data_IF_326498868730
#
_entry.id   IF_326498868730
#
_cell.length_a   1.000
_cell.length_b   1.000
_cell.length_c   1.000
_cell.angle_alpha   90.00
_cell.angle_beta   90.00
_cell.angle_gamma   90.00
#
_symmetry.space_group_name_H-M   'P 1'
#
loop_
_entity.id
_entity.type
_entity.pdbx_description
1 polymer ?
#
# COMPACT_ATOMS: atom_id res chain seq x y z
N UNK A 1 -38.25 -12.76 -73.77
CA UNK A 1 -37.65 -13.83 -73.12
C UNK A 1 -36.75 -14.36 -73.39
N UNK A 2 -36.57 -14.42 -71.98
CA UNK A 2 -34.99 -15.05 -71.66
C UNK A 2 -34.09 -14.01 -71.79
N UNK A 3 -33.55 -13.28 -70.11
CA UNK A 3 -33.09 -13.19 -68.85
C UNK A 3 -31.44 -13.59 -68.98
N UNK A 4 -30.81 -12.54 -68.22
CA UNK A 4 -28.93 -12.87 -67.87
C UNK A 4 -28.61 -12.01 -66.77
N UNK A 5 -29.20 -11.96 -65.77
CA UNK A 5 -28.24 -11.89 -64.25
C UNK A 5 -26.99 -12.21 -64.16
N UNK A 6 -25.70 -11.74 -64.41
CA UNK A 6 -24.80 -12.30 -64.30
C UNK A 6 -24.38 -11.76 -62.38
N UNK A 7 -24.72 -12.71 -61.50
CA UNK A 7 -24.27 -12.41 -60.28
C UNK A 7 -23.38 -12.92 -60.10
N UNK A 8 -21.76 -11.79 -59.50
CA UNK A 8 -20.30 -12.35 -59.43
C UNK A 8 -20.65 -12.60 -57.62
N UNK A 9 -20.38 -13.81 -57.56
CA UNK A 9 -20.24 -14.38 -55.97
C UNK A 9 -18.94 -14.01 -55.58
N UNK A 10 -18.42 -13.86 -55.08
CA UNK A 10 -16.90 -12.44 -54.52
C UNK A 10 -16.74 -14.04 -53.07
N UNK A 11 -15.98 -14.78 -52.70
CA UNK A 11 -16.10 -15.67 -51.84
C UNK A 11 -14.87 -15.50 -50.81
N UNK A 12 -15.76 -14.56 -49.72
CA UNK A 12 -14.99 -14.07 -48.60
C UNK A 12 -14.13 -15.52 -47.88
N UNK A 13 -13.31 -15.05 -47.62
CA UNK A 13 -12.56 -16.11 -47.37
C UNK A 13 -12.04 -15.05 -45.81
N UNK A 14 -12.35 -15.17 -44.86
CA UNK A 14 -12.38 -15.02 -43.22
C UNK A 14 -11.14 -16.04 -42.84
N UNK A 15 -9.91 -15.40 -43.43
CA UNK A 15 -8.40 -16.21 -42.41
C UNK A 15 -8.86 -15.68 -41.28
N UNK A 16 -10.02 -16.09 -40.19
CA UNK A 16 -9.47 -16.02 -39.01
C UNK A 16 -7.74 -16.64 -38.27
N UNK A 17 -7.34 -15.88 -37.78
CA UNK A 17 -6.52 -16.32 -36.96
C UNK A 17 -6.84 -16.53 -35.38
N UNK A 18 -7.21 -17.52 -35.19
CA UNK A 18 -7.45 -17.97 -34.26
C UNK A 18 -6.52 -17.90 -33.07
N UNK A 19 -5.90 -16.80 -32.48
CA UNK A 19 -4.96 -16.86 -31.48
C UNK A 19 -5.46 -17.62 -30.72
N UNK A 20 -5.11 -19.36 -30.01
CA UNK A 20 -5.64 -19.85 -29.06
C UNK A 20 -5.60 -19.27 -27.69
N UNK A 21 -6.15 -18.49 -27.09
CA UNK A 21 -5.88 -17.48 -25.59
C UNK A 21 -6.12 -18.97 -24.70
N UNK A 22 -4.76 -19.29 -24.48
CA UNK A 22 -4.03 -20.61 -23.68
C UNK A 22 -5.12 -20.49 -22.10
N UNK A 23 -5.81 -19.85 -22.03
CA UNK A 23 -6.36 -20.08 -20.65
C UNK A 23 -5.49 -19.53 -19.44
N UNK A 24 -4.46 -19.07 -19.71
CA UNK A 24 -3.41 -18.90 -18.56
C UNK A 24 -3.61 -17.74 -18.38
N UNK A 25 -3.00 -17.56 -17.26
CA UNK A 25 -2.88 -15.97 -16.41
C UNK A 25 -2.00 -14.91 -17.47
N UNK A 26 -1.64 -14.06 -17.81
CA UNK A 26 -0.14 -13.58 -17.85
C UNK A 26 0.66 -13.39 -16.69
N UNK A 27 2.04 -13.81 -16.95
CA UNK A 27 2.90 -14.40 -15.88
C UNK A 27 4.26 -13.40 -15.89
N UNK A 28 5.10 -12.75 -15.20
CA UNK A 28 6.23 -12.26 -15.17
C UNK A 28 7.21 -13.81 -15.29
N UNK A 29 8.24 -13.27 -16.17
CA UNK A 29 9.68 -14.38 -15.96
C UNK A 29 10.48 -14.43 -14.81
N UNK A 30 9.87 -15.98 -14.27
CA UNK A 30 10.89 -16.23 -13.10
C UNK A 30 9.80 -16.34 -12.13
N UNK A 31 8.13 -16.56 -12.44
CA UNK A 31 7.45 -16.62 -11.06
C UNK A 31 7.01 -18.64 -11.64
N UNK A 32 6.82 -19.56 -10.61
CA UNK A 32 6.48 -20.53 -11.04
C UNK A 32 5.46 -20.73 -11.68
N UNK A 33 4.80 -22.01 -12.06
CA UNK A 33 3.52 -22.44 -13.04
C UNK A 33 2.61 -22.74 -11.28
N UNK A 34 2.84 -22.82 -10.38
CA UNK A 34 1.99 -22.98 -9.62
C UNK A 34 2.60 -22.83 -7.99
N UNK A 35 1.79 -22.24 -7.28
CA UNK A 35 1.95 -21.30 -5.65
C UNK A 35 0.88 -21.67 -5.18
N UNK A 36 1.08 -21.70 -3.46
CA UNK A 36 -0.03 -21.16 -2.87
C UNK A 36 0.84 -20.88 -1.57
N UNK A 37 -0.07 -19.73 -0.98
CA UNK A 37 0.24 -19.55 0.02
C UNK A 37 -0.41 -19.74 1.58
N UNK A 38 0.98 -20.30 2.61
CA UNK A 38 0.30 -21.24 3.77
C UNK A 38 -0.16 -19.98 4.94
N UNK A 39 -0.66 -20.58 5.59
CA UNK A 39 -1.31 -19.70 6.79
C UNK A 39 -2.72 -18.98 6.47
N UNK A 40 -2.96 -18.76 5.94
CA UNK A 40 -4.36 -17.61 5.16
C UNK A 40 -5.30 -18.53 6.40
N UNK A 41 -6.03 -18.04 7.62
CA UNK A 41 -7.22 -18.39 8.00
C UNK A 41 -8.37 -18.15 6.95
N UNK A 42 -9.77 -18.80 6.74
CA UNK A 42 -10.79 -18.92 6.46
C UNK A 42 -11.88 -18.53 7.06
N UNK A 43 -12.48 -17.07 6.99
CA UNK A 43 -13.74 -16.77 7.89
C UNK A 43 -15.02 -17.07 6.50
N UNK A 44 -15.45 -17.67 6.93
CA UNK A 44 -16.64 -18.28 6.08
C UNK A 44 -17.93 -17.36 6.25
N UNK A 45 -18.28 -16.29 5.40
CA UNK A 45 -19.54 -15.22 5.62
C UNK A 45 -20.39 -15.04 4.03
N UNK A 46 -21.43 -14.44 4.61
CA UNK A 46 -22.28 -13.93 3.56
C UNK A 46 -21.91 -13.14 2.87
N UNK A 47 -22.27 -12.60 1.85
CA UNK A 47 -21.92 -11.85 0.75
C UNK A 47 -21.87 -10.12 1.40
N UNK A 48 -22.78 -9.40 1.96
CA UNK A 48 -22.92 -7.89 2.82
C UNK A 48 -21.33 -8.07 3.50
N UNK A 49 -20.79 -9.33 3.72
CA UNK A 49 -20.13 -9.23 4.95
C UNK A 49 -18.32 -9.43 4.46
N UNK A 50 -18.76 -9.84 2.87
CA UNK A 50 -16.93 -9.99 2.52
C UNK A 50 -15.96 -9.28 2.66
N UNK A 51 -16.31 -7.98 2.83
CA UNK A 51 -15.28 -7.33 2.86
C UNK A 51 -14.32 -7.47 4.15
N UNK A 52 -14.94 -7.24 5.42
CA UNK A 52 -14.65 -7.62 6.82
C UNK A 52 -14.13 -9.18 7.01
N UNK A 53 -14.13 -10.03 6.20
CA UNK A 53 -14.26 -11.10 6.24
C UNK A 53 -12.84 -11.43 5.36
N UNK A 54 -12.33 -10.34 3.98
CA UNK A 54 -11.40 -10.74 3.38
C UNK A 54 -10.18 -10.17 4.28
N UNK A 55 -10.81 -8.71 4.69
CA UNK A 55 -9.71 -7.74 5.83
C UNK A 55 -8.78 -8.89 6.92
N UNK A 56 -10.47 -9.47 7.24
CA UNK A 56 -9.82 -10.24 8.78
C UNK A 56 -8.84 -11.39 8.23
N UNK A 57 -8.74 -12.00 7.55
CA UNK A 57 -8.24 -13.11 6.49
C UNK A 57 -6.57 -13.07 6.49
N UNK A 58 -6.59 -11.40 5.39
CA UNK A 58 -5.83 -11.04 5.24
C UNK A 58 -4.48 -10.14 6.66
N UNK A 59 -5.14 -9.94 7.65
CA UNK A 59 -5.28 -9.30 8.94
C UNK A 59 -4.44 -10.01 9.54
N UNK A 60 -5.11 -11.32 9.78
CA UNK A 60 -4.82 -12.67 10.72
C UNK A 60 -3.11 -13.23 10.02
N UNK A 61 -3.38 -13.63 8.63
CA UNK A 61 -1.92 -13.53 8.02
C UNK A 61 -1.09 -13.13 8.30
N UNK A 62 -1.13 -11.76 8.06
CA UNK A 62 -0.15 -10.46 8.56
C UNK A 62 0.21 -10.39 9.99
N UNK A 63 -0.36 -11.47 10.74
CA UNK A 63 0.11 -11.19 12.70
C UNK A 63 -0.61 -10.30 13.11
N UNK A 64 -2.08 -10.08 12.76
CA UNK A 64 -3.10 -9.40 13.25
C UNK A 64 -4.32 -10.21 13.81
N UNK A 65 -4.36 -10.14 14.85
CA UNK A 65 -5.48 -11.34 15.42
C UNK A 65 -6.73 -11.23 15.65
N UNK A 66 -7.33 -10.81 15.06
CA UNK A 66 -8.95 -10.21 14.61
C UNK A 66 -10.06 -10.90 14.12
N UNK A 67 -11.26 -11.05 14.42
CA UNK A 67 -12.31 -11.31 13.90
C UNK A 67 -12.98 -10.40 12.89
N UNK A 68 -13.80 -10.69 11.78
CA UNK A 68 -14.70 -9.99 10.71
C UNK A 68 -15.61 -8.97 11.69
N UNK A 69 -16.29 -9.66 12.99
CA UNK A 69 -17.26 -8.86 13.05
C UNK A 69 -16.65 -7.75 14.21
N UNK A 70 -15.42 -7.66 14.26
CA UNK A 70 -14.78 -6.44 14.83
C UNK A 70 -14.37 -5.53 14.06
N UNK A 71 -14.61 -5.85 12.46
CA UNK A 71 -14.17 -5.00 11.64
C UNK A 71 -15.93 -4.42 10.51
N UNK A 72 -16.78 -4.96 11.09
CA UNK A 72 -18.00 -4.64 9.99
C UNK A 72 -18.16 -3.14 10.73
N UNK A 73 -18.13 -2.34 11.78
CA UNK A 73 -18.47 -1.42 11.82
C UNK A 73 -17.05 -0.02 11.59
N UNK A 74 -15.81 -0.90 10.99
CA UNK A 74 -14.96 0.15 10.33
C UNK A 74 -15.06 0.27 8.57
N UNK A 75 -15.70 -0.85 8.15
CA UNK A 75 -15.13 -1.10 6.89
C UNK A 75 -16.31 -1.56 6.10
N UNK A 76 -17.78 -1.73 6.53
CA UNK A 76 -19.07 -2.01 6.46
C UNK A 76 -19.87 -0.39 5.97
N UNK A 77 -20.24 -0.23 5.13
CA UNK A 77 -20.85 0.83 4.85
C UNK A 77 -22.61 0.17 4.21
N UNK A 78 -23.62 0.91 5.10
CA UNK A 78 -24.88 0.85 5.59
C UNK A 78 -25.56 1.00 3.47
N UNK A 79 -25.36 2.55 3.49
CA UNK A 79 -25.60 2.83 2.30
C UNK A 79 -25.25 2.24 1.15
N UNK A 80 -23.89 1.60 0.78
CA UNK A 80 -23.44 0.43 -0.18
C UNK A 80 -23.73 -0.62 -0.24
N UNK A 81 -24.46 -0.76 0.92
CA UNK A 81 -24.53 -2.16 1.48
C UNK A 81 -23.57 -3.35 1.12
N UNK A 82 -22.30 -2.91 1.47
CA UNK A 82 -20.82 -3.32 1.24
C UNK A 82 -19.68 -2.81 1.65
N UNK A 83 -18.29 -3.24 1.26
CA UNK A 83 -17.17 -2.29 1.94
C UNK A 83 -16.55 -1.44 0.42
N UNK A 84 -16.21 -0.03 0.90
CA UNK A 84 -15.16 0.45 0.04
C UNK A 84 -14.17 -0.06 0.03
N UNK A 85 -13.30 0.49 -1.40
CA UNK A 85 -11.85 -0.50 -1.24
C UNK A 85 -10.94 0.31 -0.12
N UNK A 86 -11.24 1.81 -0.23
CA UNK A 86 -10.78 3.07 0.88
C UNK A 86 -10.89 2.82 2.53
N UNK A 87 -12.16 1.73 2.72
CA UNK A 87 -12.64 1.49 3.76
C UNK A 87 -11.96 0.31 4.39
N UNK A 88 -11.07 -0.89 3.67
CA UNK A 88 -10.24 -1.39 3.46
C UNK A 88 -9.03 -1.31 3.80
N UNK A 89 -8.33 0.09 3.03
CA UNK A 89 -7.32 0.31 3.57
C UNK A 89 -7.18 1.06 4.30
N UNK A 90 -8.27 2.09 5.26
CA UNK A 90 -7.90 2.78 6.30
C UNK A 90 -7.94 1.83 7.42
N UNK A 91 -9.00 0.62 7.31
CA UNK A 91 -8.92 0.00 8.21
C UNK A 91 -7.68 -1.21 8.91
N UNK A 92 -7.13 -1.37 7.62
CA UNK A 92 -5.61 -2.19 7.53
C UNK A 92 -4.65 -1.33 8.00
N UNK A 93 -4.95 0.26 7.50
CA UNK A 93 -3.86 0.52 8.61
C UNK A 93 -4.43 1.62 9.84
N UNK A 94 -5.44 1.40 10.55
CA UNK A 94 -5.67 1.28 11.66
C UNK A 94 -5.31 0.31 12.57
N UNK A 95 -4.83 -1.17 11.97
CA UNK A 95 -3.94 -2.08 12.79
C UNK A 95 -2.60 -2.43 12.51
N UNK A 96 -2.40 -1.10 12.37
CA UNK A 96 -0.92 -1.16 12.36
C UNK A 96 -0.13 -2.08 11.25
N UNK A 97 -0.65 -2.06 9.93
CA UNK A 97 -0.44 -2.64 8.39
C UNK A 97 -0.45 -1.88 7.48
N UNK A 98 0.73 -2.17 6.95
CA UNK A 98 1.02 -1.35 5.10
C UNK A 98 -0.30 -2.40 4.36
N UNK A 99 -0.78 -1.09 4.03
CA UNK A 99 -2.47 -1.69 2.45
C UNK A 99 -1.75 -0.54 1.59
N UNK A 100 -1.55 -1.66 0.85
CA UNK A 100 -0.78 -1.83 -0.54
C UNK A 100 -1.34 -2.02 -1.65
N UNK A 101 -2.43 -1.00 -2.64
CA UNK A 101 -2.96 -1.53 -3.54
C UNK A 101 -2.14 -1.77 -4.80
N UNK A 102 -2.26 -3.41 -5.47
CA UNK A 102 -1.89 -3.50 -6.57
C UNK A 102 -3.21 -3.70 -7.86
N UNK A 103 -2.23 -3.95 -9.02
CA UNK A 103 -3.34 -4.01 -9.89
C UNK A 103 -3.06 -4.90 -11.28
N UNK A 104 -3.41 -6.05 -12.02
CA UNK A 104 -3.07 -6.63 -12.87
C UNK A 104 -2.65 -7.74 -12.55
N UNK A 105 -2.62 -9.41 -13.40
CA UNK A 105 -2.67 -10.54 -13.06
C UNK A 105 -1.24 -10.82 -12.85
N UNK A 106 -0.54 -10.35 -13.43
CA UNK A 106 1.07 -10.12 -13.08
C UNK A 106 1.44 -9.66 -11.76
N UNK A 107 0.86 -9.00 -10.93
CA UNK A 107 1.17 -8.57 -9.88
C UNK A 107 0.88 -9.84 -8.62
N UNK A 108 -0.59 -9.95 -9.20
CA UNK A 108 -1.19 -11.13 -8.54
C UNK A 108 -0.34 -12.28 -8.54
N UNK A 109 0.10 -12.54 -9.65
CA UNK A 109 0.82 -14.30 -9.70
C UNK A 109 2.40 -13.59 -8.81
N UNK A 110 2.83 -12.53 -8.97
CA UNK A 110 4.01 -12.70 -8.49
C UNK A 110 4.23 -12.00 -6.84
N UNK A 111 2.92 -11.81 -6.01
CA UNK A 111 2.57 -11.41 -4.64
C UNK A 111 2.33 -12.71 -4.17
N UNK A 112 1.63 -13.53 -5.27
CA UNK A 112 1.12 -14.98 -4.31
C UNK A 112 2.23 -15.71 -4.10
N UNK A 113 3.06 -16.15 -5.66
CA UNK A 113 4.59 -16.56 -5.51
C UNK A 113 5.32 -16.85 -4.51
N UNK A 114 5.37 -15.38 -4.10
CA UNK A 114 5.98 -14.33 -3.19
C UNK A 114 5.50 -14.70 -1.51
N UNK A 115 4.48 -16.00 -1.44
CA UNK A 115 3.82 -16.06 0.12
C UNK A 115 3.00 -14.89 0.03
N UNK A 116 2.60 -13.73 -0.43
CA UNK A 116 1.53 -13.03 0.17
C UNK A 116 0.13 -13.40 -0.74
N UNK A 117 -0.74 -13.57 0.15
CA UNK A 117 -1.88 -13.25 -0.29
C UNK A 117 -2.90 -12.09 -0.37
N UNK A 118 -4.11 -12.01 -1.59
CA UNK A 118 -4.30 -10.52 -2.34
C UNK A 118 -5.75 -10.33 -2.45
N UNK A 119 -6.26 -9.67 -1.36
CA UNK A 119 -7.94 -9.13 -1.36
C UNK A 119 -7.73 -8.80 -2.52
N UNK A 120 -9.38 -8.96 -3.40
CA UNK A 120 -9.81 -9.01 -4.58
C UNK A 120 -10.69 -8.42 -4.81
N UNK A 121 -11.41 -7.43 -5.68
CA UNK A 121 -12.83 -7.16 -5.76
C UNK A 121 -13.09 -7.51 -7.49
N UNK A 122 -13.96 -8.37 -6.48
CA UNK A 122 -14.41 -9.15 -8.15
C UNK A 122 -16.20 -8.19 -7.99
N UNK A 123 -16.82 -9.23 -9.57
CA UNK A 123 -18.18 -8.58 -9.64
C UNK A 123 -18.91 -9.95 -10.18
N UNK A 124 -19.61 -11.02 -9.56
CA UNK A 124 -19.80 -11.89 -9.62
C UNK A 124 -21.19 -11.99 -10.41
N UNK A 125 -21.83 -10.99 -10.77
CA UNK A 125 -23.30 -10.56 -11.71
C UNK A 125 -22.35 -9.95 -12.86
N UNK A 126 -23.82 -9.68 -13.75
CA UNK A 126 -23.70 -9.15 -15.20
C UNK A 126 -23.40 -7.92 -15.21
N UNK A 127 -22.83 -7.07 -15.65
CA UNK A 127 -22.17 -6.18 -16.09
C UNK A 127 -23.60 -5.18 -15.74
N UNK A 128 -24.89 -4.98 -16.11
CA UNK A 128 -25.97 -4.29 -15.91
C UNK A 128 -26.58 -4.71 -14.42
N UNK A 129 -26.52 -5.68 -13.99
CA UNK A 129 -26.82 -5.39 -12.39
C UNK A 129 -25.35 -6.16 -11.88
N UNK A 130 -24.62 -5.46 -10.92
CA UNK A 130 -23.62 -5.62 -10.62
C UNK A 130 -23.24 -6.17 -8.96
N UNK A 131 -22.81 -7.20 -8.84
CA UNK A 131 -22.54 -8.03 -7.54
C UNK A 131 -21.35 -7.59 -7.04
N UNK A 132 -20.56 -6.71 -6.26
CA UNK A 132 -19.25 -6.74 -5.95
C UNK A 132 -18.98 -8.07 -4.72
N UNK A 133 -18.15 -8.23 -4.51
CA UNK A 133 -17.47 -9.28 -3.93
C UNK A 133 -16.18 -9.29 -3.80
N UNK A 134 -15.88 -9.22 -2.41
CA UNK A 134 -14.46 -9.76 -1.77
C UNK A 134 -14.00 -11.03 -2.00
N UNK A 135 -12.94 -11.37 -2.26
CA UNK A 135 -11.96 -12.42 -2.11
C UNK A 135 -10.92 -12.35 -1.73
N UNK A 136 -10.03 -13.67 -1.40
CA UNK A 136 -8.77 -13.67 -0.98
C UNK A 136 -8.17 -14.64 -2.07
N UNK A 137 -7.14 -14.29 -2.83
CA UNK A 137 -6.41 -14.98 -3.85
C UNK A 137 -5.36 -15.54 -2.80
N UNK A 138 -5.55 -16.64 -2.58
CA UNK A 138 -4.02 -17.37 -2.23
C UNK A 138 -3.18 -18.35 -2.87
N UNK A 139 -3.56 -19.16 -4.05
CA UNK A 139 -3.30 -19.66 -5.04
C UNK A 139 -3.44 -19.46 -6.25
N UNK A 140 -2.50 -20.35 -7.21
CA UNK A 140 -2.58 -20.45 -8.80
C UNK A 140 -2.04 -21.85 -9.36
N UNK A 141 -2.75 -22.57 -10.28
CA UNK A 141 -2.24 -23.21 -11.01
C UNK A 141 -2.29 -22.95 -12.51
N UNK A 142 -1.44 -22.65 -13.30
CA UNK A 142 -1.12 -21.94 -14.57
C UNK A 142 -1.47 -23.32 -15.59
N UNK A 143 -1.19 -24.71 -14.98
CA UNK A 143 -1.43 -25.76 -15.74
C UNK A 143 -2.41 -26.53 -15.83
N UNK A 144 -3.22 -26.44 -14.40
CA UNK A 144 -4.77 -26.61 -14.38
C UNK A 144 -5.77 -25.13 -15.36
N UNK A 145 -5.07 -23.73 -15.25
CA UNK A 145 -5.35 -22.81 -15.59
C UNK A 145 -6.47 -22.36 -14.67
N UNK A 146 -6.20 -22.06 -13.32
CA UNK A 146 -7.31 -22.24 -11.97
C UNK A 146 -6.24 -20.92 -11.08
N UNK A 147 -6.92 -20.11 -10.79
CA UNK A 147 -7.05 -19.21 -9.25
C UNK A 147 -7.33 -20.14 -8.13
N UNK A 148 -7.11 -19.74 -7.19
CA UNK A 148 -7.38 -20.68 -5.83
C UNK A 148 -7.62 -19.71 -4.78
N UNK A 149 -8.91 -19.06 -4.72
CA UNK A 149 -9.13 -18.25 -3.67
C UNK A 149 -9.80 -18.37 -1.92
N UNK A 150 -9.73 -17.98 -1.17
CA UNK A 150 -11.13 -17.60 0.10
C UNK A 150 -12.03 -16.79 -0.60
N UNK A 151 -13.81 -17.19 -0.64
CA UNK A 151 -14.77 -16.29 -1.00
C UNK A 151 -16.01 -16.61 -0.51
N UNK A 152 -16.84 -16.49 -0.16
CA UNK A 152 -18.07 -16.04 0.31
C UNK A 152 -17.99 -17.44 1.56
N UNK A 153 -18.58 -18.53 1.18
CA UNK A 153 -18.56 -19.51 2.35
C UNK A 153 -17.57 -20.89 1.87
N UNK A 154 -17.17 -20.33 0.73
CA UNK A 154 -15.84 -21.22 0.00
C UNK A 154 -14.36 -21.63 0.79
N UNK A 155 -13.95 -21.97 1.01
CA UNK A 155 -12.22 -22.01 1.66
C UNK A 155 -11.76 -22.96 -0.37
N UNK A 156 -10.76 -22.43 0.11
CA UNK A 156 -10.24 -22.48 -1.55
C UNK A 156 -10.99 -22.70 -2.48
N UNK A 157 -11.79 -22.25 -3.12
CA UNK A 157 -12.58 -22.25 -4.36
C UNK A 157 -11.27 -22.41 -5.36
N UNK A 158 -11.38 -23.07 -6.03
CA UNK A 158 -11.04 -23.32 -7.11
C UNK A 158 -12.03 -22.65 -8.56
N UNK A 159 -11.51 -21.45 -9.21
CA UNK A 159 -11.91 -20.97 -10.74
C UNK A 159 -11.28 -21.14 -11.45
N UNK A 160 -11.46 -21.05 -12.84
CA UNK A 160 -10.89 -21.14 -14.50
C UNK A 160 -10.01 -19.80 -13.92
N UNK A 161 -8.99 -19.83 -14.21
CA UNK A 161 -7.91 -18.27 -15.25
C UNK A 161 -8.93 -17.24 -15.86
N UNK A 162 -9.68 -17.99 -16.40
CA UNK A 162 -10.72 -17.12 -17.81
C UNK A 162 -11.95 -16.38 -16.81
N UNK A 163 -12.63 -17.14 -15.75
CA UNK A 163 -13.64 -17.09 -15.31
C UNK A 163 -13.32 -15.66 -14.28
N UNK A 164 -12.35 -16.07 -13.80
CA UNK A 164 -11.53 -15.35 -12.76
C UNK A 164 -10.94 -13.71 -13.49
N UNK A 165 -10.37 -13.77 -14.43
CA UNK A 165 -10.21 -12.51 -15.21
C UNK A 165 -11.38 -12.01 -15.45
N UNK A 166 -12.71 -12.54 -15.93
CA UNK A 166 -13.35 -12.05 -16.40
C UNK A 166 -14.46 -11.20 -15.44
N UNK A 167 -14.65 -11.67 -14.08
CA UNK A 167 -14.97 -10.78 -12.51
C UNK A 167 -14.35 -10.22 -12.36
N UNK A 168 -12.88 -10.22 -12.55
CA UNK A 168 -11.84 -9.20 -11.67
C UNK A 168 -11.76 -7.36 -12.67
N UNK A 169 -11.78 -7.85 -14.41
CA UNK A 169 -11.50 -6.73 -14.65
C UNK A 169 -12.41 -5.60 -14.44
N UNK A 170 -13.67 -5.67 -14.12
CA UNK A 170 -14.63 -5.14 -13.72
C UNK A 170 -14.37 -4.21 -11.99
N UNK A 171 -13.42 -4.29 -11.87
CA UNK A 171 -12.56 -3.81 -10.75
C UNK A 171 -11.66 -3.42 -11.27
N UNK A 172 -11.35 -2.80 -12.67
CA UNK A 172 -10.42 -2.87 -12.89
C UNK A 172 -8.66 -3.32 -12.75
N UNK A 173 -8.86 -4.81 -12.23
CA UNK A 173 -8.28 -5.42 -11.71
C UNK A 173 -7.08 -5.48 -10.55
N UNK A 174 -8.12 -4.45 -9.31
CA UNK A 174 -7.89 -4.09 -8.47
C UNK A 174 -7.37 -5.16 -7.14
N UNK A 175 -6.69 -5.45 -6.50
CA UNK A 175 -5.95 -5.91 -5.28
C UNK A 175 -5.08 -5.29 -4.20
N UNK A 176 -4.87 -5.74 -3.20
CA UNK A 176 -4.80 -5.14 -1.73
C UNK A 176 -3.71 -6.23 -1.32
N UNK A 177 -2.88 -5.64 -0.67
CA UNK A 177 -1.89 -6.60 -0.29
C UNK A 177 -2.32 -5.85 1.48
N UNK A 178 -2.11 -6.91 2.14
CA UNK A 178 -1.79 -6.33 4.15
C UNK A 178 -0.85 -6.66 4.56
N UNK A 179 0.40 -5.90 4.44
CA UNK A 179 1.62 -6.57 4.84
C UNK A 179 2.26 -6.11 6.26
N UNK A 180 3.34 -7.01 6.67
CA UNK A 180 3.64 -6.18 7.72
C UNK A 180 4.67 -4.89 7.05
N UNK A 181 5.16 -4.48 8.38
CA UNK A 181 5.85 -2.92 7.48
C UNK A 181 7.21 -3.37 6.75
N UNK A 182 8.18 -4.31 7.42
CA UNK A 182 8.93 -4.98 7.14
C UNK A 182 8.95 -5.57 5.57
N UNK A 183 7.87 -5.90 5.45
CA UNK A 183 8.08 -7.27 4.44
C UNK A 183 7.46 -6.01 2.58
N UNK A 184 8.31 -5.63 1.54
CA UNK A 184 8.01 -5.11 0.75
C UNK A 184 7.18 -6.07 -0.82
N UNK A 185 6.07 -5.57 -1.02
CA UNK A 185 5.59 -6.66 -2.41
C UNK A 185 6.92 -6.56 -3.00
N UNK A 186 6.83 -7.85 -3.92
CA UNK A 186 7.40 -8.35 -4.82
C UNK A 186 7.57 -7.48 -6.22
N UNK A 187 6.42 -6.77 -6.15
CA UNK A 187 6.96 -5.40 -7.47
C UNK A 187 6.74 -3.98 -6.66
N UNK A 188 7.31 -4.07 -5.81
CA UNK A 188 7.64 -2.55 -5.04
C UNK A 188 7.80 -0.97 -5.75
N UNK A 189 7.62 -0.39 -5.72
CA UNK A 189 7.94 0.72 -6.14
C UNK A 189 8.18 1.64 -5.03
N UNK A 190 8.93 3.19 -5.20
CA UNK A 190 9.21 3.24 -4.22
C UNK A 190 8.24 4.65 -3.41
N UNK A 191 7.67 5.34 -4.46
CA UNK A 191 6.75 6.52 -4.03
C UNK A 191 5.58 5.87 -3.26
N UNK A 192 4.91 4.85 -4.09
CA UNK A 192 3.25 4.53 -3.77
C UNK A 192 3.66 3.14 -2.06
N UNK A 193 4.91 2.63 -2.22
CA UNK A 193 5.50 2.17 -0.94
C UNK A 193 4.95 3.47 0.76
N UNK A 194 6.22 4.58 0.05
CA UNK A 194 6.03 5.43 1.18
C UNK A 194 4.88 6.30 1.18
N UNK A 195 4.05 6.57 0.19
CA UNK A 195 2.29 6.78 0.74
C UNK A 195 1.63 5.95 1.46
N UNK A 196 2.02 4.32 1.22
CA UNK A 196 1.31 3.29 2.04
C UNK A 196 1.65 3.68 3.31
N UNK A 197 2.94 3.69 3.66
CA UNK A 197 3.67 3.80 5.42
C UNK A 197 3.11 5.01 5.72
N UNK A 198 3.27 6.44 4.80
CA UNK A 198 2.46 7.33 5.41
C UNK A 198 0.93 7.60 5.72
N UNK A 199 0.45 6.56 5.17
CA UNK A 199 -0.58 5.69 5.76
C UNK A 199 -0.65 5.83 7.25
N UNK A 200 -0.21 4.94 7.96
CA UNK A 200 0.27 4.34 9.38
C UNK A 200 0.69 5.31 10.41
N UNK A 201 1.08 6.56 9.55
CA UNK A 201 1.53 8.00 10.68
C UNK A 201 0.30 8.53 11.03
N UNK A 202 -0.44 8.78 9.91
CA UNK A 202 -2.18 9.21 10.12
C UNK A 202 -2.94 8.80 10.93
N UNK A 203 -2.41 7.65 11.40
CA UNK A 203 -3.12 6.52 12.34
C UNK A 203 -2.77 6.12 13.48
N UNK A 204 -1.33 7.27 13.77
CA UNK A 204 -0.62 7.09 14.77
C UNK A 204 0.09 5.51 15.23
N UNK A 205 0.52 4.92 14.49
CA UNK A 205 1.20 3.66 14.05
C UNK A 205 2.37 3.91 13.65
N UNK A 206 3.27 4.86 14.47
CA UNK A 206 4.82 5.16 14.50
C UNK A 206 5.70 4.48 14.39
N UNK A 207 5.59 3.10 15.39
CA UNK A 207 6.42 1.92 15.45
C UNK A 207 5.87 1.26 13.94
N UNK A 208 5.52 0.99 13.33
CA UNK A 208 4.92 0.32 12.25
C UNK A 208 5.40 1.30 11.38
N UNK A 209 5.38 2.43 11.29
CA UNK A 209 5.46 3.38 10.26
C UNK A 209 7.14 3.52 10.08
N UNK A 210 7.77 3.68 11.28
CA UNK A 210 9.57 3.71 11.23
C UNK A 210 9.94 2.37 10.56
N UNK A 211 9.26 1.15 10.67
CA UNK A 211 9.61 -0.52 10.24
C UNK A 211 9.54 -0.24 8.87
N UNK A 212 8.62 0.46 8.37
CA UNK A 212 8.19 0.11 6.85
C UNK A 212 9.30 1.48 5.85
N UNK A 213 9.26 2.54 7.25
CA UNK A 213 10.34 3.15 5.75
C UNK A 213 12.14 2.42 6.27
N UNK A 214 12.16 1.82 6.95
CA UNK A 214 13.65 1.37 7.57
C UNK A 214 13.64 0.36 6.52
N UNK A 215 12.53 -0.63 5.94
CA UNK A 215 12.64 -1.53 4.64
C UNK A 215 12.18 -0.63 3.75
N UNK A 216 12.14 0.19 2.99
CA UNK A 216 12.07 1.34 1.99
C UNK A 216 13.67 1.53 1.99
N UNK A 217 14.08 2.41 3.02
CA UNK A 217 16.00 2.56 3.43
C UNK A 217 16.42 1.38 2.69
N UNK A 218 16.22 0.23 3.31
CA UNK A 218 17.37 -0.52 2.61
C UNK A 218 17.08 -0.97 0.81
N UNK A 219 16.05 -0.96 0.26
CA UNK A 219 15.90 -1.15 -1.31
C UNK A 219 16.27 0.28 -2.15
N UNK A 220 16.00 1.11 -1.39
CA UNK A 220 16.46 2.61 -1.86
C UNK A 220 16.91 3.85 -0.43
N UNK A 221 18.58 3.15 -0.69
CA UNK A 221 18.83 4.10 0.76
C UNK A 221 19.37 5.58 0.45
N UNK A 222 19.24 6.47 -0.85
CA UNK A 222 19.10 7.52 -1.21
C UNK A 222 17.57 8.26 -0.99
N UNK A 223 17.27 7.51 -0.56
CA UNK A 223 15.13 7.78 -0.40
C UNK A 223 15.53 9.04 0.21
N UNK A 224 14.97 10.16 -0.22
CA UNK A 224 14.68 11.63 0.68
C UNK A 224 13.18 11.58 1.70
N UNK A 225 12.35 11.00 0.44
CA UNK A 225 10.78 10.73 1.55
C UNK A 225 11.32 9.89 2.49
N UNK A 226 11.88 8.55 2.11
CA UNK A 226 11.56 7.60 3.33
C UNK A 226 13.01 8.30 4.79
N UNK A 227 13.85 8.88 4.18
CA UNK A 227 14.45 9.34 5.77
C UNK A 227 13.94 10.22 6.52
N UNK A 228 12.71 11.86 5.54
CA UNK A 228 12.00 12.10 6.14
C UNK A 228 11.01 11.40 7.56
N UNK A 229 10.65 10.77 6.14
CA UNK A 229 9.43 9.64 7.40
C UNK A 229 10.32 8.70 8.66
N UNK A 230 11.11 8.83 8.01
CA UNK A 230 11.62 7.87 9.63
C UNK A 230 12.08 8.67 10.56
N UNK A 231 12.41 10.13 10.38
CA UNK A 231 12.82 11.16 11.16
C UNK A 231 11.58 11.44 11.91
N UNK A 232 10.27 12.04 10.78
CA UNK A 232 9.03 12.17 11.92
C UNK A 232 8.75 11.33 12.91
N UNK A 233 8.98 9.79 12.37
CA UNK A 233 8.13 8.42 12.99
C UNK A 233 8.98 8.35 14.10
N UNK A 234 10.37 8.51 14.13
CA UNK A 234 11.42 8.58 15.53
C UNK A 234 11.39 9.74 16.53
N UNK A 235 10.38 11.09 16.01
CA UNK A 235 10.31 11.95 16.49
C UNK A 235 9.20 11.84 17.22
N UNK A 236 8.40 11.51 17.06
CA UNK A 236 6.91 10.81 17.41
C UNK A 236 6.95 10.13 18.43
N UNK A 237 7.96 9.18 18.55
CA UNK A 237 8.36 8.00 19.68
C UNK A 237 9.18 8.49 20.04
N UNK A 238 9.52 10.13 20.61
CA UNK A 238 10.46 10.10 21.42
C UNK A 238 11.90 9.90 21.44
N UNK A 239 11.99 8.95 19.88
CA UNK A 239 13.56 8.66 19.89
C UNK A 239 14.48 9.68 18.93
N UNK A 240 14.85 11.25 19.71
CA UNK A 240 15.20 12.03 19.50
C UNK A 240 16.90 12.03 18.68
N UNK A 241 17.38 10.52 19.33
CA UNK A 241 18.86 10.55 18.92
C UNK A 241 18.71 10.25 17.43
N UNK A 242 17.88 8.97 16.98
CA UNK A 242 17.54 8.39 15.82
C UNK A 242 16.78 9.08 14.25
N UNK A 243 16.53 10.42 15.12
CA UNK A 243 15.04 10.99 14.91
C UNK A 243 16.68 12.17 13.79
N UNK A 244 17.20 12.60 14.92
CA UNK A 244 18.29 13.95 14.38
C UNK A 244 19.53 12.78 13.50
N UNK A 245 19.61 11.72 13.62
CA UNK A 245 20.17 10.72 12.82
C UNK A 245 19.46 10.80 11.08
N UNK A 246 18.40 10.29 11.23
CA UNK A 246 17.58 10.60 10.31
C UNK A 246 17.52 11.72 9.25
N UNK A 247 16.95 13.37 10.38
CA UNK A 247 17.51 14.42 9.62
C UNK A 247 18.24 14.84 8.94
N UNK A 248 19.61 14.40 9.50
CA UNK A 248 21.01 14.54 9.09
C UNK A 248 21.06 13.63 7.96
N UNK A 249 20.59 13.16 7.71
CA UNK A 249 20.59 11.98 6.81
C UNK A 249 19.75 12.83 4.90
N UNK A 250 18.71 13.22 5.61
CA UNK A 250 17.52 13.96 4.70
C UNK A 250 18.52 15.57 4.36
N UNK A 251 18.96 15.89 5.44
CA UNK A 251 20.23 17.44 4.95
C UNK A 251 21.03 17.12 3.88
N UNK A 252 21.53 16.52 3.44
CA UNK A 252 22.57 15.20 2.98
C UNK A 252 22.26 15.49 1.62
N UNK A 253 21.15 14.52 1.38
CA UNK A 253 20.48 14.30 0.16
C UNK A 253 19.96 15.90 0.05
N UNK A 254 19.45 16.07 0.25
CA UNK A 254 18.87 17.84 -0.31
C UNK A 254 19.31 18.89 0.52
N UNK A 255 20.57 19.32 0.34
CA UNK A 255 21.59 20.55 0.97
C UNK A 255 20.88 21.98 0.53
N UNK A 256 19.83 21.61 0.05
CA UNK A 256 19.14 23.09 -0.38
C UNK A 256 17.78 22.89 -0.05
N UNK A 257 17.59 22.35 0.69
CA UNK A 257 16.02 21.79 1.16
C UNK A 257 16.09 22.51 2.60
N UNK A 258 15.32 23.54 3.08
CA UNK A 258 15.03 23.97 4.43
C UNK A 258 14.65 22.91 5.47
N UNK A 259 13.46 22.58 4.97
CA UNK A 259 12.12 21.06 5.85
C UNK A 259 13.35 20.44 6.65
N UNK A 260 14.40 19.57 6.44
CA UNK A 260 15.08 18.48 7.14
C UNK A 260 16.04 19.22 8.33
N UNK A 261 16.37 20.77 7.63
CA UNK A 261 17.22 21.47 8.90
C UNK A 261 16.50 22.11 9.75
N UNK A 262 15.14 22.52 9.55
CA UNK A 262 13.93 22.88 10.38
C UNK A 262 13.32 21.88 11.32
N UNK A 263 13.58 20.36 11.03
CA UNK A 263 13.16 19.73 11.68
C UNK A 263 14.97 18.81 12.44
N UNK A 264 15.41 19.01 12.02
CA UNK A 264 16.68 18.82 12.64
C UNK A 264 17.54 19.78 13.96
N UNK A 265 16.98 21.20 13.52
CA UNK A 265 17.28 21.84 14.97
C UNK A 265 15.73 21.66 15.89
N UNK A 266 14.51 21.74 15.45
CA UNK A 266 13.37 21.00 16.70
C UNK A 266 14.36 19.91 17.75
N UNK A 267 14.58 18.80 17.01
CA UNK A 267 15.18 17.45 17.51
C UNK A 267 15.99 17.76 18.58
N UNK A 268 17.03 18.99 18.14
CA UNK A 268 18.52 19.20 18.99
C UNK A 268 17.88 19.84 19.86
N UNK A 269 17.27 21.31 19.68
CA UNK A 269 16.82 21.62 20.49
C UNK A 269 16.35 21.10 21.60
N UNK A 270 15.20 20.01 21.83
CA UNK A 270 14.65 19.17 22.58
C UNK A 270 15.79 18.32 23.37
N UNK A 271 17.05 17.98 22.44
CA UNK A 271 18.39 17.34 23.32
C UNK A 271 18.97 18.00 24.04
N UNK A 272 18.64 19.61 24.39
CA UNK A 272 19.58 20.02 24.72
C UNK A 272 20.99 20.98 24.35
N UNK A 273 21.23 20.17 22.84
CA UNK A 273 21.77 20.78 21.90
C UNK A 273 21.96 21.91 21.28
N UNK A 274 21.97 22.98 21.93
CA UNK A 274 21.30 24.45 21.74
C UNK A 274 22.25 24.75 20.43
N UNK A 275 23.59 24.96 20.98
CA UNK A 275 24.28 25.21 19.63
C UNK A 275 24.38 24.61 18.58
N UNK A 276 24.29 23.15 18.10
CA UNK A 276 23.92 22.80 16.98
C UNK A 276 22.29 22.78 16.65
N UNK A 277 21.25 23.60 16.91
CA UNK A 277 19.84 23.61 16.81
C UNK A 277 19.85 24.55 16.27
N UNK A 278 20.57 26.14 17.17
CA UNK A 278 20.67 27.17 16.10
C UNK A 278 21.50 27.38 14.69
N UNK A 279 22.18 26.52 14.56
CA UNK A 279 22.88 26.65 13.18
C UNK A 279 22.28 26.02 12.19
N UNK A 280 21.66 24.76 12.94
CA UNK A 280 20.67 24.68 11.92
C UNK A 280 19.16 25.01 11.41
N UNK A 281 18.52 25.91 12.61
CA UNK A 281 17.48 26.47 12.38
C UNK A 281 17.99 27.67 11.25
N UNK A 282 19.23 28.75 11.62
CA UNK A 282 19.66 29.29 10.42
C UNK A 282 20.10 28.72 9.58
N UNK A 283 20.41 27.99 9.08
CA UNK A 283 20.57 27.56 7.37
C UNK A 283 19.66 27.01 7.17
N UNK A 284 17.71 26.99 8.00
CA UNK A 284 17.11 26.92 7.23
C UNK A 284 16.14 28.37 6.87
N UNK A 285 16.60 29.03 7.24
CA UNK A 285 15.94 30.56 7.02
C UNK A 285 16.90 30.67 5.99
N UNK A 286 18.15 30.66 5.98
CA UNK A 286 18.97 31.07 5.32
C UNK A 286 18.84 30.22 3.58
N UNK A 287 18.13 29.40 3.43
CA UNK A 287 17.84 28.56 2.84
C UNK A 287 16.43 29.00 1.86
N UNK A 288 15.42 29.86 2.88
CA UNK A 288 14.19 30.62 2.90
C UNK A 288 13.36 29.54 2.07
N UNK A 289 12.16 30.42 0.95
CA UNK A 289 11.40 29.34 0.50
C UNK A 289 9.83 29.46 1.21
N UNK A 290 8.87 28.72 0.91
CA UNK A 290 6.88 29.08 1.17
C UNK A 290 6.69 28.80 2.94
N UNK A 291 8.08 27.98 3.61
CA UNK A 291 7.85 27.67 5.09
C UNK A 291 8.74 28.39 6.16
N UNK A 292 9.74 29.93 5.25
CA UNK A 292 10.51 30.48 5.65
C UNK A 292 9.87 31.12 7.05
N UNK A 293 8.89 31.19 7.61
CA UNK A 293 8.16 32.02 7.95
C UNK A 293 8.55 31.00 9.44
N UNK A 294 7.72 29.72 9.54
CA UNK A 294 7.93 28.47 9.80
C UNK A 294 9.51 28.37 10.77
N UNK A 295 10.24 28.56 9.85
CA UNK A 295 11.79 28.46 10.21
C UNK A 295 12.10 29.17 11.36
N UNK A 296 11.76 30.34 10.86
CA UNK A 296 12.23 31.66 11.75
C UNK A 296 11.33 31.70 13.20
N UNK A 297 10.13 30.98 13.25
CA UNK A 297 9.45 30.81 14.47
C UNK A 297 10.23 29.78 15.50
N UNK A 298 10.88 28.26 15.00
CA UNK A 298 11.61 27.71 15.64
C UNK A 298 13.01 28.03 16.08
N UNK A 299 13.19 28.97 15.36
CA UNK A 299 14.56 30.27 15.79
C UNK A 299 14.22 30.43 16.55
N UNK A 300 13.27 31.01 16.48
CA UNK A 300 12.78 32.21 17.72
C UNK A 300 12.49 31.91 19.04
N UNK A 301 11.62 30.44 18.93
CA UNK A 301 11.88 29.54 20.04
C UNK A 301 13.05 28.71 20.57
N UNK A 302 13.82 28.13 20.13
CA UNK A 302 15.41 28.28 20.60
C UNK A 302 15.45 28.99 21.02
N UNK A 303 15.93 30.73 20.71
CA UNK A 303 16.76 31.50 21.13
C UNK A 303 15.89 31.86 22.55
N UNK A 304 14.75 31.91 22.96
CA UNK A 304 13.61 32.25 23.92
C UNK A 304 13.83 31.23 24.83
N UNK A 305 14.21 30.13 24.35
CA UNK A 305 14.35 29.00 25.69
C UNK A 305 14.99 29.17 26.89
N UNK A 306 16.48 29.96 26.07
CA UNK A 306 17.76 30.57 27.05
C UNK A 306 17.54 31.21 28.53
N UNK A 307 16.52 32.48 27.51
CA UNK A 307 15.82 33.75 28.66
C UNK A 307 15.23 33.17 29.64
N UNK A 308 14.28 32.37 29.66
CA UNK A 308 14.18 31.73 31.09
C UNK A 308 15.21 30.67 32.01
N UNK A 309 16.04 29.78 31.43
CA UNK A 309 16.98 29.06 32.35
C UNK A 309 18.61 29.82 32.83
N UNK A 310 18.55 31.09 32.71
CA UNK A 310 19.32 32.35 33.38
C UNK A 310 19.13 32.51 34.63
N UNK A 311 19.35 32.35 35.86
CA UNK A 311 19.44 32.73 37.08
C UNK A 311 19.25 33.78 37.33
N UNK A 312 18.12 34.99 37.86
CA UNK A 312 18.49 36.08 37.89
C UNK A 312 19.52 37.01 38.73
N UNK A 313 20.56 37.68 38.21
CA UNK A 313 21.77 38.01 39.33
C UNK A 313 21.17 38.46 40.15
N UNK A 314 21.62 37.69 41.45
CA UNK A 314 21.04 38.64 42.77
C UNK A 314 22.02 39.87 42.88
#
# INVERSE_FOLDING_TARGET
>A
MIVGLFFFALPLVLSGCGLLSTGRLPQPANVPDKAMVSGVPFFAQDELQCGPAALAMALNWSGVAIQPTALTPEVFSPTLKGSLQSGLIGAARRHGRVAYPISGSEALLAEVAGGNPVIVLTNLAFSWYPKWHYGVVIGYDQEQSEVILHSGLTANEHLSSSVFLNIWQRSEYWGLLVLPPERLPKRVEEAPWLEAVAGLERTGHWQEAAAGYRAALKRWPKSFGAWMGLGNSRYSLHDLAGAAEAFRKATRLQPKNGIPFNNLAQVLAEQGKRKEALAAAQRAVDLGGPLVDNFRQTQAEIKAKKAKSRPSPR
#
